data_IF_903233082926
#
_entry.id   IF_903233082926
#
_cell.length_a   1.000
_cell.length_b   1.000
_cell.length_c   1.000
_cell.angle_alpha   90.00
_cell.angle_beta   90.00
_cell.angle_gamma   90.00
#
_symmetry.space_group_name_H-M   'P 1'
#
loop_
_entity.id
_entity.type
_entity.pdbx_description
1 polymer ?
#
# COMPACT_ATOMS: atom_id res chain seq x y z
N UNK A 1 0.61 -20.48 -16.84
CA UNK A 1 1.35 -20.76 -15.59
C UNK A 1 1.78 -19.12 -15.34
N UNK A 2 2.48 -18.67 -16.67
CA UNK A 2 2.53 -16.75 -16.20
C UNK A 2 1.75 -15.81 -17.05
N UNK A 3 0.82 -16.57 -17.86
CA UNK A 3 -0.37 -15.87 -17.90
C UNK A 3 -1.68 -15.80 -16.66
N UNK A 4 -1.52 -16.85 -15.97
CA UNK A 4 -2.22 -16.73 -14.55
C UNK A 4 -1.84 -15.57 -13.69
N UNK A 5 -0.14 -15.83 -13.39
CA UNK A 5 -0.04 -14.31 -12.66
C UNK A 5 -0.10 -12.89 -12.93
N UNK A 6 0.03 -12.64 -14.67
CA UNK A 6 -0.18 -11.47 -15.47
C UNK A 6 -1.60 -11.41 -14.88
N UNK A 7 -2.67 -11.74 -15.08
CA UNK A 7 -4.01 -11.45 -15.47
C UNK A 7 -4.17 -11.48 -13.29
N UNK A 8 -3.48 -12.51 -12.66
CA UNK A 8 -3.63 -12.09 -11.26
C UNK A 8 -3.33 -10.88 -10.91
N UNK A 9 -1.83 -10.49 -11.00
CA UNK A 9 -1.25 -9.43 -10.85
C UNK A 9 -2.48 -8.08 -11.09
N UNK A 10 -2.86 -7.95 -12.73
CA UNK A 10 -3.67 -7.02 -13.28
C UNK A 10 -4.54 -6.56 -12.96
N UNK A 11 -5.32 -7.93 -12.39
CA UNK A 11 -6.92 -7.81 -11.95
C UNK A 11 -6.52 -6.85 -9.97
N UNK A 12 -5.83 -7.34 -9.65
CA UNK A 12 -5.60 -7.13 -7.84
C UNK A 12 -5.33 -5.72 -8.06
N UNK A 13 -4.40 -5.54 -8.74
CA UNK A 13 -3.91 -3.95 -9.19
C UNK A 13 -4.97 -2.51 -9.33
N UNK A 14 -5.38 -3.62 -10.11
CA UNK A 14 -7.42 -2.85 -10.27
C UNK A 14 -7.90 -2.45 -9.26
N UNK A 15 -8.30 -3.39 -8.60
CA UNK A 15 -9.02 -3.86 -7.22
C UNK A 15 -8.25 -2.86 -6.02
N UNK A 16 -7.28 -3.03 -6.17
CA UNK A 16 -6.19 -2.58 -4.67
C UNK A 16 -6.35 -0.41 -5.44
N UNK A 17 -6.36 -0.27 -6.28
CA UNK A 17 -5.78 1.28 -7.20
C UNK A 17 -7.70 1.89 -7.46
N UNK A 18 -9.03 0.37 -7.53
CA UNK A 18 -10.33 1.39 -7.37
C UNK A 18 -10.38 1.72 -5.88
N UNK A 19 -9.88 0.73 -5.12
CA UNK A 19 -10.01 1.14 -3.53
C UNK A 19 -9.74 2.76 -2.96
N UNK A 20 -7.88 2.15 -3.51
CA UNK A 20 -6.93 3.79 -3.10
C UNK A 20 -7.74 5.00 -3.79
N UNK A 21 -7.90 4.99 -4.82
CA UNK A 21 -8.82 6.12 -5.71
C UNK A 21 -9.92 6.26 -4.91
N UNK A 22 -11.32 5.65 -4.95
CA UNK A 22 -12.59 6.01 -4.24
C UNK A 22 -12.30 6.41 -2.73
N UNK A 23 -11.38 5.70 -1.91
CA UNK A 23 -11.19 6.16 -0.76
C UNK A 23 -10.78 7.09 -0.69
N UNK A 24 -9.59 7.99 -1.39
CA UNK A 24 -9.26 9.37 -1.62
C UNK A 24 -9.91 10.48 -1.94
N UNK A 25 -11.21 9.73 -2.80
CA UNK A 25 -12.49 11.11 -3.07
C UNK A 25 -12.97 11.44 -2.29
N UNK A 26 -12.89 10.59 -0.93
CA UNK A 26 -13.52 10.98 0.87
C UNK A 26 -13.11 12.47 0.92
N UNK A 27 -11.48 12.80 0.56
CA UNK A 27 -11.16 13.62 0.73
C UNK A 27 -11.74 15.01 0.51
N UNK A 28 -12.33 15.06 -0.67
CA UNK A 28 -13.33 16.32 -1.09
C UNK A 28 -14.64 16.33 -0.41
N UNK A 29 -14.66 15.92 0.79
CA UNK A 29 -16.36 15.92 1.32
C UNK A 29 -15.58 16.09 3.00
N UNK A 30 -14.95 15.61 3.44
CA UNK A 30 -14.37 16.08 4.62
C UNK A 30 -14.13 17.44 4.99
N UNK A 31 -14.17 17.94 6.41
CA UNK A 31 -14.08 19.33 6.93
C UNK A 31 -12.32 19.26 6.25
N UNK A 32 -11.85 20.92 6.73
CA UNK A 32 -10.46 20.58 6.73
C UNK A 32 -9.68 20.43 5.23
N UNK A 33 -10.35 20.13 4.58
CA UNK A 33 -10.01 20.25 3.11
C UNK A 33 -9.35 21.64 2.39
N UNK A 34 -8.15 21.47 1.70
CA UNK A 34 -8.04 22.59 1.11
C UNK A 34 -6.95 22.64 -0.37
N UNK A 35 -6.88 23.48 -1.09
CA UNK A 35 -5.69 23.36 -1.99
C UNK A 35 -4.75 23.16 -1.98
N UNK A 36 -4.30 21.84 -2.16
CA UNK A 36 -2.65 21.31 -1.71
C UNK A 36 -1.75 21.97 -2.87
N UNK A 37 -2.01 22.31 -4.28
CA UNK A 37 -1.38 22.90 -5.29
C UNK A 37 -1.18 21.67 -6.41
N UNK A 38 -0.17 22.17 -7.49
CA UNK A 38 0.48 21.67 -8.23
C UNK A 38 1.67 20.00 -7.63
N UNK A 39 0.98 18.94 -7.97
CA UNK A 39 2.20 17.82 -7.36
C UNK A 39 3.39 18.03 -7.57
N UNK A 40 3.80 18.51 -9.20
CA UNK A 40 4.73 18.72 -9.81
C UNK A 40 5.75 19.70 -9.17
N UNK A 41 5.25 20.61 -8.25
CA UNK A 41 5.81 21.78 -7.51
C UNK A 41 5.63 21.70 -5.97
N UNK A 42 4.57 21.00 -5.49
CA UNK A 42 4.89 20.92 -3.73
C UNK A 42 4.90 19.22 -3.86
N UNK A 43 4.76 18.52 -4.24
CA UNK A 43 4.64 17.07 -3.83
C UNK A 43 6.20 16.05 -4.55
N UNK A 44 6.81 16.82 -4.98
CA UNK A 44 8.15 16.51 -5.21
C UNK A 44 7.97 15.30 -6.09
N UNK A 45 6.89 15.22 -7.43
CA UNK A 45 7.35 13.72 -7.91
C UNK A 45 8.15 13.57 -8.71
N UNK A 46 9.00 12.63 -8.51
CA UNK A 46 10.37 12.72 -9.83
C UNK A 46 10.34 11.19 -9.94
N UNK A 47 11.26 11.08 -11.16
CA UNK A 47 11.67 9.58 -11.36
C UNK A 47 11.80 8.73 -10.07
N UNK A 48 13.19 9.36 -9.11
CA UNK A 48 13.22 8.92 -8.20
C UNK A 48 12.17 8.62 -7.08
N UNK A 49 11.54 9.48 -6.70
CA UNK A 49 10.17 9.42 -6.01
C UNK A 49 9.32 8.04 -6.61
N UNK A 50 8.89 7.94 -8.23
CA UNK A 50 8.39 6.77 -8.40
C UNK A 50 9.00 5.60 -8.40
N UNK A 51 10.10 5.10 -8.68
CA UNK A 51 10.62 4.17 -8.95
C UNK A 51 11.25 3.42 -7.87
N UNK A 52 11.61 5.02 -6.52
CA UNK A 52 11.78 4.33 -5.23
C UNK A 52 10.85 3.19 -4.29
N UNK A 53 9.91 3.95 -4.88
CA UNK A 53 8.42 3.59 -4.36
C UNK A 53 8.45 1.84 -4.58
N UNK A 54 8.38 1.91 -6.32
CA UNK A 54 8.62 0.58 -6.72
C UNK A 54 9.36 -0.84 -5.94
N UNK A 55 10.77 -0.02 -6.18
CA UNK A 55 12.11 -0.70 -5.16
C UNK A 55 11.62 -0.83 -3.80
N UNK A 56 11.43 -0.17 -3.06
CA UNK A 56 10.93 -0.45 -1.68
C UNK A 56 9.94 -1.49 -1.69
N UNK A 57 8.83 -1.58 -1.80
CA UNK A 57 7.63 -2.63 -1.94
C UNK A 57 8.59 -3.73 -2.58
N UNK A 58 9.49 -3.55 -3.67
CA UNK A 58 9.78 -5.23 -4.38
C UNK A 58 10.39 -5.58 -3.25
N UNK A 59 11.44 -4.65 -2.16
CA UNK A 59 12.24 -4.86 -1.73
C UNK A 59 11.46 -5.92 -0.14
N UNK A 60 10.20 -5.38 0.51
CA UNK A 60 9.56 -5.92 1.42
C UNK A 60 8.66 -7.39 0.80
N UNK A 61 8.82 -7.01 -0.50
CA UNK A 61 7.78 -8.36 -1.58
C UNK A 61 8.60 -9.18 -1.56
N UNK A 62 9.73 -9.49 -1.46
CA UNK A 62 11.18 -10.34 -1.63
C UNK A 62 10.62 -11.57 -0.20
N UNK A 63 10.42 -11.26 1.15
CA UNK A 63 9.77 -11.87 2.19
C UNK A 63 8.48 -12.46 1.98
N UNK A 64 7.45 -12.24 0.30
CA UNK A 64 6.63 -13.35 0.16
C UNK A 64 6.87 -14.65 -0.17
N UNK A 65 8.14 -14.83 -1.13
CA UNK A 65 8.73 -16.08 -1.71
C UNK A 65 7.92 -16.40 -2.48
N UNK A 66 7.45 -15.56 -3.63
CA UNK A 66 6.53 -15.42 -4.38
C UNK A 66 6.89 -14.34 -5.30
N UNK A 67 7.00 -14.41 -7.02
CA UNK A 67 7.50 -13.56 -7.58
C UNK A 67 6.02 -12.93 -8.08
N UNK A 68 4.76 -13.11 -8.08
CA UNK A 68 3.39 -12.41 -8.14
C UNK A 68 3.32 -11.32 -7.06
N UNK A 69 3.51 -11.70 -6.16
CA UNK A 69 3.41 -10.90 -4.91
C UNK A 69 4.82 -10.27 -4.32
N UNK A 70 6.01 -10.36 -5.16
CA UNK A 70 6.97 -9.21 -4.67
C UNK A 70 6.44 -8.27 -5.57
N UNK A 71 5.86 -8.42 -7.30
CA UNK A 71 5.45 -7.53 -8.03
C UNK A 71 4.57 -6.53 -7.73
N UNK A 72 3.56 -7.55 -6.64
CA UNK A 72 2.65 -6.78 -6.28
C UNK A 72 2.90 -5.48 -5.07
N UNK A 73 3.97 -6.17 -4.38
CA UNK A 73 4.12 -5.04 -3.32
C UNK A 73 4.82 -4.05 -3.66
N UNK A 74 5.31 -3.82 -4.90
CA UNK A 74 6.23 -2.72 -5.86
C UNK A 74 5.03 -2.09 -6.35
N UNK A 75 3.83 -2.47 -6.76
CA UNK A 75 3.26 -1.85 -7.57
C UNK A 75 2.05 -1.47 -6.54
N UNK A 76 1.20 -1.71 -5.31
CA UNK A 76 0.46 -0.93 -4.41
C UNK A 76 1.36 0.54 -3.71
N UNK A 77 2.66 0.47 -3.91
CA UNK A 77 2.77 1.69 -3.18
C UNK A 77 2.62 3.00 -4.26
N UNK A 78 2.78 2.63 -5.34
CA UNK A 78 2.32 3.62 -6.40
C UNK A 78 1.41 3.70 -6.20
N UNK A 79 0.28 2.34 -6.33
CA UNK A 79 -0.61 2.43 -6.63
C UNK A 79 -1.69 4.05 -5.30
N UNK A 80 -1.25 4.14 -4.26
CA UNK A 80 -1.70 4.69 -3.13
C UNK A 80 -1.53 6.22 -3.59
N UNK A 81 -0.34 6.37 -4.25
CA UNK A 81 -0.17 7.65 -4.61
C UNK A 81 -1.51 8.32 -6.45
N UNK A 82 -2.42 7.88 -6.13
CA UNK A 82 -3.15 8.30 -7.38
C UNK A 82 -3.90 9.35 -6.40
N UNK A 83 -4.21 9.97 -5.33
CA UNK A 83 -4.45 10.74 -4.82
C UNK A 83 -3.53 12.06 -5.44
N UNK A 84 -2.69 11.92 -6.07
CA UNK A 84 -1.60 13.49 -6.84
C UNK A 84 -2.32 13.37 -8.02
N UNK A 85 -3.40 12.82 -8.41
CA UNK A 85 -4.10 12.84 -9.76
C UNK A 85 -5.38 13.96 -9.63
N UNK A 86 -5.53 13.85 -8.27
CA UNK A 86 -6.57 14.47 -7.87
C UNK A 86 -6.14 15.96 -7.56
N UNK A 87 -5.08 16.49 -7.19
CA UNK A 87 -4.46 17.27 -7.40
C UNK A 87 -4.27 17.99 -8.41
N UNK A 88 -4.38 17.84 -9.65
CA UNK A 88 -4.24 18.58 -10.67
C UNK A 88 -5.34 19.03 -11.28
N UNK A 89 -6.54 18.79 -10.41
CA UNK A 89 -7.99 19.44 -11.10
C UNK A 89 -7.84 21.36 -10.10
N UNK A 90 -6.80 21.10 -9.27
CA UNK A 90 -6.87 22.48 -8.59
C UNK A 90 -8.19 22.24 -7.43
N UNK A 91 -8.73 21.50 -7.19
CA UNK A 91 -9.70 21.53 -5.93
C UNK A 91 -9.58 21.11 -4.63
N UNK A 92 -10.41 21.62 -3.85
CA UNK A 92 -10.07 21.67 -2.25
C UNK A 92 -10.00 19.67 -1.70
N UNK A 93 -9.10 19.41 -1.19
CA UNK A 93 -8.81 18.06 -0.87
C UNK A 93 -8.50 17.71 0.42
N UNK A 94 -8.15 16.59 1.35
CA UNK A 94 -7.83 16.65 2.39
C UNK A 94 -6.53 15.56 1.20
N UNK A 95 -5.02 15.31 1.45
CA UNK A 95 -4.43 14.61 0.46
C UNK A 95 -3.77 13.36 1.51
N UNK A 96 -3.27 12.45 0.87
CA UNK A 96 -2.91 11.21 1.31
C UNK A 96 -3.60 10.36 2.17
N UNK A 97 -5.17 10.69 1.63
CA UNK A 97 -6.41 10.00 2.47
C UNK A 97 -5.68 8.34 2.17
N UNK A 98 -5.35 7.76 1.26
CA UNK A 98 -5.38 6.34 1.20
C UNK A 98 -3.90 5.84 2.30
N UNK A 99 -2.98 6.66 2.29
CA UNK A 99 -2.28 6.46 3.03
C UNK A 99 -2.15 6.27 5.08
N UNK A 100 -3.51 6.01 5.23
CA UNK A 100 -4.09 5.51 6.82
C UNK A 100 -4.69 4.40 6.80
N UNK A 101 -4.41 4.31 8.30
CA UNK A 101 -4.51 2.66 8.87
C UNK A 101 -6.09 2.44 8.61
N UNK A 102 -6.92 3.41 8.59
CA UNK A 102 -8.57 2.94 8.51
C UNK A 102 -8.56 2.38 7.06
N UNK A 103 -7.77 2.97 5.68
CA UNK A 103 -7.52 2.29 4.80
C UNK A 103 -6.96 1.49 4.36
N UNK A 104 -6.03 0.63 5.22
CA UNK A 104 -5.42 -0.48 5.02
C UNK A 104 -6.27 -1.57 5.75
N UNK A 105 -7.03 -1.56 6.92
CA UNK A 105 -8.48 -2.26 7.06
C UNK A 105 -9.25 -2.73 6.05
N UNK A 106 -9.32 -1.80 5.71
CA UNK A 106 -10.56 -1.48 4.50
C UNK A 106 -10.09 -2.53 3.12
N UNK A 107 -8.76 -2.25 2.71
CA UNK A 107 -8.25 -2.84 1.81
C UNK A 107 -8.17 -3.77 1.68
N UNK A 108 -7.80 -5.07 2.89
CA UNK A 108 -7.37 -5.96 3.54
C UNK A 108 -8.88 -6.74 3.20
N UNK A 109 -10.01 -5.92 3.81
CA UNK A 109 -11.54 -6.56 4.21
C UNK A 109 -12.01 -7.08 2.79
N UNK A 110 -11.63 -6.39 2.03
CA UNK A 110 -12.22 -6.06 0.50
C UNK A 110 -11.47 -7.21 -0.34
N UNK A 111 -10.10 -7.14 -0.34
CA UNK A 111 -9.43 -8.00 -1.10
C UNK A 111 -9.40 -9.15 -0.41
N UNK A 112 -9.74 -9.87 1.02
CA UNK A 112 -9.68 -10.76 1.21
C UNK A 112 -11.32 -11.13 0.64
N UNK A 113 -12.24 -10.88 0.29
CA UNK A 113 -13.61 -11.06 0.12
C UNK A 113 -13.66 -11.65 -1.51
N UNK A 114 -12.95 -10.48 -2.27
CA UNK A 114 -12.66 -10.68 -3.93
C UNK A 114 -11.77 -11.60 -4.34
N UNK A 115 -10.72 -12.26 -3.52
CA UNK A 115 -9.67 -13.39 -3.67
C UNK A 115 -9.82 -14.26 -2.80
N UNK A 116 -11.01 -14.83 -2.60
CA UNK A 116 -11.56 -15.94 -2.22
C UNK A 116 -10.90 -16.24 -0.59
N UNK A 117 -10.13 -15.18 0.15
CA UNK A 117 -9.49 -15.66 1.18
C UNK A 117 -8.34 -16.47 1.09
N UNK A 118 -8.09 -17.22 0.32
CA UNK A 118 -7.39 -18.78 0.21
C UNK A 118 -5.54 -18.07 0.72
N UNK A 119 -5.14 -16.99 0.44
CA UNK A 119 -3.60 -16.62 0.39
C UNK A 119 -3.54 -15.64 1.70
N UNK A 120 -3.42 -15.41 2.76
CA UNK A 120 -2.66 -14.46 3.63
C UNK A 120 -1.93 -13.07 3.11
N UNK A 121 -0.94 -13.94 2.12
CA UNK A 121 0.21 -12.68 1.75
C UNK A 121 -0.56 -11.84 1.37
N UNK A 122 -1.53 -11.47 0.31
CA UNK A 122 -2.44 -10.60 -0.05
C UNK A 122 -2.56 -9.86 0.73
N UNK A 123 -3.12 -9.64 1.88
CA UNK A 123 -3.48 -9.07 2.82
C UNK A 123 -1.91 -8.38 3.71
N UNK A 124 -1.51 -9.46 3.73
CA UNK A 124 -0.24 -8.65 4.69
C UNK A 124 0.34 -7.58 3.04
N UNK A 125 0.56 -8.20 2.00
CA UNK A 125 0.76 -6.73 1.04
C UNK A 125 0.24 -5.87 0.74
N UNK A 126 -1.63 -5.88 0.94
CA UNK A 126 -2.24 -4.74 0.45
C UNK A 126 -1.94 -3.88 2.00
N UNK A 127 -1.53 -4.26 3.74
CA UNK A 127 -1.28 -3.39 4.54
C UNK A 127 0.11 -3.26 4.58
N UNK A 128 0.98 -3.77 4.21
CA UNK A 128 2.75 -3.72 3.69
C UNK A 128 3.11 -2.67 2.83
N UNK A 129 2.27 -2.57 1.77
CA UNK A 129 2.24 -1.42 0.66
C UNK A 129 2.04 -0.02 1.56
N UNK A 130 1.18 0.09 2.22
CA UNK A 130 1.04 1.48 3.38
C UNK A 130 1.99 1.56 3.46
N UNK A 131 2.54 1.29 4.50
CA UNK A 131 4.17 1.16 5.16
C UNK A 131 4.90 1.29 4.68
N UNK A 132 5.30 0.57 3.63
CA UNK A 132 6.64 0.81 2.71
C UNK A 132 6.70 1.98 1.60
N UNK A 133 5.34 2.21 1.51
CA UNK A 133 5.21 3.85 0.56
C UNK A 133 5.29 4.65 2.25
N UNK A 134 5.06 4.68 3.34
CA UNK A 134 4.92 6.01 4.53
C UNK A 134 6.65 5.86 4.50
N UNK A 135 7.34 4.72 4.57
CA UNK A 135 8.70 4.24 5.07
C UNK A 135 9.35 5.41 3.59
N UNK A 136 9.09 5.22 2.32
CA UNK A 136 9.97 5.41 1.20
C UNK A 136 10.02 6.90 0.82
N UNK A 137 8.73 7.72 1.26
CA UNK A 137 8.78 9.31 1.61
C UNK A 137 9.31 9.73 2.72
N UNK A 138 9.83 9.37 4.12
CA UNK A 138 10.03 9.88 5.54
C UNK A 138 12.03 9.49 4.38
N UNK A 139 11.88 8.76 3.94
CA UNK A 139 13.65 8.04 3.52
C UNK A 139 13.93 9.42 2.53
N UNK A 140 13.58 9.52 1.38
CA UNK A 140 13.56 10.65 0.38
C UNK A 140 13.36 11.98 1.06
N UNK A 141 12.24 12.43 1.54
CA UNK A 141 12.31 13.25 1.65
C UNK A 141 12.63 14.15 3.37
N UNK A 142 13.12 12.82 3.78
CA UNK A 142 13.55 13.60 5.30
C UNK A 142 13.05 13.60 6.88
N UNK A 143 11.77 14.44 6.51
CA UNK A 143 10.32 15.07 6.96
C UNK A 143 9.06 15.11 6.13
N UNK A 144 7.92 13.69 6.49
CA UNK A 144 6.63 14.13 6.20
C UNK A 144 5.57 14.15 6.97
N UNK A 145 4.44 14.58 6.44
CA UNK A 145 2.87 14.27 7.19
C UNK A 145 1.98 12.98 7.02
N UNK A 146 1.35 12.52 7.73
CA UNK A 146 0.68 11.83 6.93
C UNK A 146 -1.42 12.02 7.97
N UNK A 147 -2.15 11.65 7.46
CA UNK A 147 -3.50 11.88 8.25
C UNK A 147 -4.24 10.60 8.75
N UNK A 148 -3.29 9.55 9.54
CA UNK A 148 -2.90 8.41 9.53
C UNK A 148 -4.60 7.77 10.40
N UNK A 149 -5.35 8.86 10.58
CA UNK A 149 -6.83 8.72 11.34
C UNK A 149 -8.24 8.93 10.82
N UNK A 150 -7.54 9.43 9.35
CA UNK A 150 -8.67 9.69 8.20
C UNK A 150 -9.78 8.56 8.12
N UNK A 151 -11.11 8.51 8.04
CA UNK A 151 -12.16 9.53 7.65
C UNK A 151 -12.36 10.46 8.90
N UNK A 152 -12.02 9.94 10.06
CA UNK A 152 -12.17 10.08 11.84
C UNK A 152 -12.04 11.20 12.14
N UNK A 153 -10.58 11.39 11.83
CA UNK A 153 -9.60 12.58 12.04
C UNK A 153 -8.08 13.41 11.17
N UNK A 154 -8.67 14.45 10.57
CA UNK A 154 -7.93 15.26 10.07
C UNK A 154 -6.35 15.05 10.23
N UNK A 155 -6.26 15.43 11.17
CA UNK A 155 -4.60 15.54 12.15
C UNK A 155 -4.37 14.85 11.25
N UNK A 156 -3.03 15.74 10.81
CA UNK A 156 -1.38 15.06 10.53
C UNK A 156 -0.46 14.46 11.89
N UNK A 157 0.03 13.58 11.29
CA UNK A 157 1.45 12.92 12.52
C UNK A 157 2.01 13.04 11.15
N UNK A 158 3.10 13.62 11.54
CA UNK A 158 4.70 14.01 11.59
C UNK A 158 5.30 12.73 11.37
N UNK A 159 6.38 12.61 10.38
CA UNK A 159 7.76 11.57 10.95
C UNK A 159 8.62 12.09 10.24
N UNK A 160 9.91 11.62 10.89
CA UNK A 160 11.38 12.36 9.96
C UNK A 160 12.47 11.35 10.51
N UNK A 161 13.58 11.71 9.73
CA UNK A 161 14.74 10.82 10.50
C UNK A 161 15.01 9.55 9.83
N UNK A 162 14.94 8.52 11.40
CA UNK A 162 15.31 7.09 10.50
C UNK A 162 13.97 6.32 10.69
N UNK A 163 12.92 7.46 11.22
CA UNK A 163 11.15 6.67 11.57
C UNK A 163 10.92 5.50 10.16
N UNK A 164 11.66 6.04 9.10
CA UNK A 164 11.45 5.25 7.76
C UNK A 164 11.94 3.90 8.06
N UNK A 165 12.87 3.24 9.08
CA UNK A 165 13.44 1.91 9.26
C UNK A 165 12.12 1.16 9.89
N UNK A 166 11.67 1.79 10.77
CA UNK A 166 10.89 1.11 11.36
C UNK A 166 9.21 0.60 11.06
N UNK A 167 8.71 1.78 9.74
CA UNK A 167 7.77 1.20 8.45
C UNK A 167 8.27 0.21 7.67
N UNK A 168 9.40 0.13 6.98
CA UNK A 168 9.99 -0.70 6.18
C UNK A 168 10.03 -2.44 7.01
N UNK A 169 10.31 -2.00 8.14
CA UNK A 169 10.83 -3.29 8.83
C UNK A 169 9.40 -3.96 9.50
N UNK A 170 8.40 -2.99 9.64
CA UNK A 170 6.95 -3.17 9.52
C UNK A 170 6.45 -4.15 8.47
N UNK A 171 7.16 -3.46 7.05
CA UNK A 171 5.98 -4.16 6.11
C UNK A 171 6.77 -5.34 5.79
N UNK A 172 8.09 -5.73 5.89
CA UNK A 172 8.71 -6.96 5.40
C UNK A 172 8.19 -8.08 6.71
N UNK A 173 7.99 -7.43 8.08
CA UNK A 173 7.83 -8.19 8.86
C UNK A 173 5.97 -8.83 8.57
N UNK A 174 5.60 -8.10 8.28
CA UNK A 174 4.23 -8.72 8.40
C UNK A 174 4.12 -9.31 7.05
N UNK A 175 4.40 -9.44 5.65
CA UNK A 175 4.46 -10.28 4.66
C UNK A 175 5.37 -11.34 5.45
N UNK A 176 6.62 -11.78 5.78
CA UNK A 176 7.36 -12.40 6.53
C UNK A 176 6.49 -13.70 6.99
N UNK A 177 5.96 -12.64 7.80
CA UNK A 177 4.61 -13.79 9.25
C UNK A 177 3.46 -14.71 8.41
N UNK A 178 2.88 -13.73 7.35
CA UNK A 178 2.01 -14.36 6.05
C UNK A 178 2.22 -15.54 5.03
N UNK A 179 3.66 -15.58 5.24
CA UNK A 179 4.27 -16.40 4.26
C UNK A 179 4.80 -17.54 4.94
N UNK A 180 4.95 -17.42 6.31
CA UNK A 180 5.59 -18.79 6.91
C UNK A 180 4.15 -19.59 7.42
N UNK A 181 2.90 -18.66 7.71
CA UNK A 181 1.83 -19.19 7.95
C UNK A 181 1.08 -20.11 6.29
N UNK A 182 1.33 -19.10 5.56
CA UNK A 182 0.99 -19.79 4.29
C UNK A 182 1.79 -21.16 3.88
N UNK A 183 3.30 -21.38 3.73
CA UNK A 183 3.63 -23.06 3.74
C UNK A 183 3.65 -23.83 4.51
N UNK A 184 3.41 -23.32 6.21
CA UNK A 184 2.97 -23.94 7.23
C UNK A 184 1.36 -24.73 7.28
N UNK A 185 0.71 -24.17 6.75
CA UNK A 185 -0.66 -24.94 6.44
C UNK A 185 -0.92 -25.49 4.75
N UNK A 186 0.29 -25.37 3.55
CA UNK A 186 0.28 -25.99 3.13
C UNK A 186 0.97 -27.42 2.99
N UNK A 187 2.30 -27.50 3.98
CA UNK A 187 2.71 -28.37 4.55
C UNK A 187 1.27 -29.59 5.30
N UNK A 188 0.94 -28.86 6.15
CA UNK A 188 -0.05 -30.04 6.98
C UNK A 188 -1.60 -30.30 5.95
N UNK A 189 -1.91 -29.61 5.20
CA UNK A 189 -2.84 -30.35 4.02
C UNK A 189 -2.15 -31.67 3.21
N UNK A 190 -0.70 -30.99 2.57
CA UNK A 190 0.27 -32.35 2.06
C UNK A 190 0.27 -33.43 2.94
N UNK A 191 0.24 -33.22 4.47
CA UNK A 191 0.68 -34.59 5.18
C UNK A 191 -1.00 -35.26 5.45
N UNK A 192 -2.08 -34.46 5.35
CA UNK A 192 -2.94 -34.84 5.47
C UNK A 192 -3.69 -35.90 4.17
N UNK A 193 -3.47 -35.51 3.15
CA UNK A 193 -3.85 -36.47 1.99
C UNK A 193 -2.53 -37.28 1.67
N UNK A 194 -1.60 -37.84 1.95
CA UNK A 194 -1.02 -39.14 2.26
C UNK A 194 -1.47 -39.43 3.23
N UNK A 195 -2.47 -39.65 4.01
CA UNK A 195 -3.06 -40.82 4.98
C UNK A 195 -4.32 -40.80 4.50
#
# INVERSE_FOLDING_TARGET
MALSSIFFIGKTSVVYGALAFSFSMLGLILPDAFIVGNPLEVSGVSFEHVFGHIMWGLAAGIASFSFRYAILSGLFPIILDFDHWLQFLGIEMIPRMAHSITFSLIAVGVMMVIFDRKDLRLCAIAIAAVFSHISFDIFLGGSTEFPLFVPWNSQVVTFSGTDWIIFEFVAISIIFVSSVIFFKKAKDQCSRNKV
#
